data_IF_006568324712
#
_entry.id   IF_006568324712
#
_cell.length_a   1.000
_cell.length_b   1.000
_cell.length_c   1.000
_cell.angle_alpha   90.00
_cell.angle_beta   90.00
_cell.angle_gamma   90.00
#
_symmetry.space_group_name_H-M   'P 1'
#
loop_
_entity.id
_entity.type
_entity.pdbx_description
1 polymer ?
#
# COMPACT_ATOMS: atom_id res chain seq x y z
N UNK A 1 -1.79 15.09 0.50
CA UNK A 1 -2.50 15.39 1.77
C UNK A 1 -3.67 15.30 1.84
N UNK A 2 -4.52 16.32 0.83
CA UNK A 2 -6.09 16.51 0.90
C UNK A 2 -6.83 15.48 0.10
N UNK A 3 -6.52 14.50 -0.53
CA UNK A 3 -7.31 13.52 -0.87
C UNK A 3 -7.39 12.40 0.51
N UNK A 4 -7.26 12.23 1.11
CA UNK A 4 -6.79 11.41 2.93
C UNK A 4 -7.86 12.14 3.93
N UNK A 5 -8.10 13.51 3.61
CA UNK A 5 -8.66 14.32 4.44
C UNK A 5 -10.43 14.61 4.14
N UNK A 6 -10.88 13.88 2.83
CA UNK A 6 -12.27 13.64 2.28
C UNK A 6 -12.60 12.43 2.90
N UNK A 7 -12.15 11.09 2.89
CA UNK A 7 -12.81 10.14 3.47
C UNK A 7 -12.54 10.04 4.61
N UNK A 8 -11.97 10.54 5.48
CA UNK A 8 -11.73 11.01 7.00
C UNK A 8 -12.95 11.42 7.86
N UNK A 9 -12.92 12.82 6.79
CA UNK A 9 -14.18 13.50 7.47
C UNK A 9 -15.43 12.84 6.72
N UNK A 10 -15.95 12.07 5.92
CA UNK A 10 -16.82 11.01 5.67
C UNK A 10 -17.19 10.20 6.91
N UNK A 11 -15.88 9.61 7.52
CA UNK A 11 -16.26 8.56 8.74
C UNK A 11 -16.38 9.27 9.83
N UNK A 12 -16.20 10.33 10.09
CA UNK A 12 -16.33 11.32 11.28
C UNK A 12 -17.48 11.88 11.09
N UNK A 13 -18.31 12.24 10.35
CA UNK A 13 -19.77 12.74 9.88
C UNK A 13 -20.22 11.19 10.51
N UNK A 14 -20.24 10.29 9.55
CA UNK A 14 -20.65 8.86 9.87
C UNK A 14 -21.21 8.48 11.53
N UNK A 15 -20.08 8.79 12.13
CA UNK A 15 -19.96 8.77 13.57
C UNK A 15 -20.62 9.61 14.69
N UNK A 16 -20.97 10.98 13.90
CA UNK A 16 -21.78 11.75 14.46
C UNK A 16 -22.96 11.39 14.18
N UNK A 17 -23.31 11.53 13.06
CA UNK A 17 -24.84 10.72 13.33
C UNK A 17 -24.77 9.46 14.25
N UNK A 18 -24.34 8.91 14.59
CA UNK A 18 -24.52 7.38 15.57
C UNK A 18 -24.63 7.81 16.95
N UNK A 19 -24.22 9.13 17.49
CA UNK A 19 -24.36 9.57 18.45
C UNK A 19 -25.49 10.35 18.80
N UNK A 20 -26.37 10.59 17.33
CA UNK A 20 -27.72 11.54 17.57
C UNK A 20 -29.05 10.29 17.26
N UNK A 21 -28.57 9.32 16.79
CA UNK A 21 -29.64 7.80 16.84
C UNK A 21 -29.57 7.72 18.44
N UNK A 22 -28.80 7.89 18.89
CA UNK A 22 -29.11 7.36 20.27
C UNK A 22 -29.64 8.19 21.62
N UNK A 23 -30.34 9.13 20.93
CA UNK A 23 -31.17 10.28 21.77
C UNK A 23 -32.48 10.51 21.84
N UNK A 24 -32.70 10.11 20.76
CA UNK A 24 -34.20 9.77 20.28
C UNK A 24 -35.27 8.63 21.16
N UNK A 25 -35.19 8.50 22.57
CA UNK A 25 -36.51 7.35 22.58
C UNK A 25 -37.34 8.51 22.94
N UNK A 26 -38.23 8.45 21.63
CA UNK A 26 -39.80 8.43 22.08
C UNK A 26 -40.51 7.47 21.84
N UNK A 27 -42.05 7.17 22.52
CA UNK A 27 -42.65 5.85 21.96
C UNK A 27 -42.52 5.56 21.26
N UNK A 28 -42.25 3.51 21.26
CA UNK A 28 -41.80 2.95 20.03
C UNK A 28 -43.04 2.20 19.54
N UNK A 29 -43.33 2.59 18.52
CA UNK A 29 -44.34 2.08 17.52
C UNK A 29 -43.76 1.07 16.61
N UNK A 30 -44.32 0.23 15.79
CA UNK A 30 -43.85 -1.04 15.11
C UNK A 30 -43.40 -0.22 13.99
N UNK A 31 -43.95 0.87 13.60
CA UNK A 31 -43.60 1.76 12.46
C UNK A 31 -42.57 2.87 12.74
N UNK A 32 -42.40 3.40 13.66
CA UNK A 32 -40.99 3.78 14.60
C UNK A 32 -39.55 2.77 13.87
N UNK A 33 -40.00 1.69 15.16
CA UNK A 33 -39.11 0.52 14.78
C UNK A 33 -38.65 -0.06 13.32
N UNK A 34 -39.05 0.09 12.52
CA UNK A 34 -38.78 -0.19 11.00
C UNK A 34 -38.07 0.94 10.69
N UNK A 35 -38.32 2.27 10.73
CA UNK A 35 -37.62 3.25 10.08
C UNK A 35 -36.19 3.31 10.81
N UNK A 36 -36.30 2.93 11.83
CA UNK A 36 -35.04 2.80 12.96
C UNK A 36 -34.22 1.76 12.78
N UNK A 37 -34.44 0.85 12.57
CA UNK A 37 -33.98 -0.59 11.75
C UNK A 37 -33.50 -0.39 10.20
N UNK A 38 -34.42 -0.24 9.17
CA UNK A 38 -34.25 0.33 8.09
C UNK A 38 -32.87 1.77 8.22
N UNK A 39 -33.22 3.02 9.02
CA UNK A 39 -32.27 3.60 8.99
C UNK A 39 -30.57 2.77 9.57
N UNK A 40 -30.38 2.00 10.37
CA UNK A 40 -29.21 1.27 10.87
C UNK A 40 -28.83 0.62 9.33
N UNK A 41 -29.84 0.16 8.82
CA UNK A 41 -29.26 -1.17 8.03
C UNK A 41 -28.32 -0.11 6.92
N UNK A 42 -29.23 0.81 6.10
CA UNK A 42 -28.58 1.70 5.74
C UNK A 42 -26.95 2.59 5.98
N UNK A 43 -26.95 2.76 7.46
CA UNK A 43 -25.90 3.11 7.93
C UNK A 43 -24.59 2.60 8.05
N UNK A 44 -25.16 0.96 8.24
CA UNK A 44 -24.34 -0.14 8.37
C UNK A 44 -23.60 -0.35 6.71
N UNK A 45 -24.46 -0.04 5.73
CA UNK A 45 -24.15 -0.86 4.26
C UNK A 45 -23.47 0.60 3.69
N UNK A 46 -23.46 1.66 4.58
CA UNK A 46 -23.28 2.74 3.53
C UNK A 46 -21.20 2.61 4.64
N UNK A 47 -21.17 2.57 5.71
CA UNK A 47 -19.89 2.65 6.54
C UNK A 47 -19.18 1.50 5.89
N UNK A 48 -19.96 0.12 5.69
CA UNK A 48 -18.82 -1.20 5.09
C UNK A 48 -18.72 -0.73 3.85
N UNK A 49 -19.58 -0.20 2.78
CA UNK A 49 -18.36 0.38 1.39
C UNK A 49 -18.08 1.35 1.21
N UNK A 50 -17.68 2.20 2.23
CA UNK A 50 -16.99 3.33 2.74
C UNK A 50 -15.71 3.25 2.77
N UNK A 51 -15.85 1.63 3.99
CA UNK A 51 -14.61 1.20 4.56
C UNK A 51 -13.82 0.45 3.37
N UNK A 52 -14.69 -0.29 2.64
CA UNK A 52 -13.98 -0.94 1.15
C UNK A 52 -13.49 -0.13 0.47
N UNK A 53 -13.79 0.79 -0.05
CA UNK A 53 -13.07 2.16 -0.71
C UNK A 53 -11.68 2.12 0.03
N UNK A 54 -12.04 2.81 1.26
CA UNK A 54 -11.20 3.45 1.86
C UNK A 54 -9.69 2.61 2.10
N UNK A 55 -10.14 0.72 1.86
CA UNK A 55 -8.84 -0.03 2.07
C UNK A 55 -8.00 -0.14 0.48
N UNK A 56 -8.82 -0.15 -0.44
CA UNK A 56 -8.67 -0.22 -1.44
C UNK A 56 -8.08 0.92 -2.25
N UNK A 57 -8.44 2.00 -1.75
CA UNK A 57 -7.34 3.11 -2.24
C UNK A 57 -6.22 3.21 -1.41
N UNK A 58 -6.12 3.02 -0.30
CA UNK A 58 -4.51 2.72 0.63
C UNK A 58 -4.05 1.61 0.13
N UNK A 59 -4.24 0.26 -0.91
CA UNK A 59 -3.64 -0.24 -1.35
C UNK A 59 -3.22 0.17 -2.68
N UNK A 60 -3.98 0.80 -3.41
CA UNK A 60 -3.43 1.28 -4.06
C UNK A 60 -2.09 2.52 -4.32
N UNK A 61 -2.38 3.33 -2.48
CA UNK A 61 -1.33 4.28 -2.56
C UNK A 61 0.11 3.71 -2.18
N UNK A 62 -0.04 2.10 -1.83
CA UNK A 62 0.90 1.45 -1.45
C UNK A 62 1.66 1.08 -2.51
N UNK A 63 1.09 0.83 -3.26
CA UNK A 63 1.57 0.35 -4.42
C UNK A 63 2.34 1.17 -5.44
N UNK A 64 1.42 2.40 -5.26
CA UNK A 64 2.31 3.94 -6.20
C UNK A 64 3.78 4.23 -4.90
N UNK A 65 3.54 4.12 -4.02
CA UNK A 65 4.61 4.40 -3.38
C UNK A 65 5.67 3.22 -3.33
N UNK A 66 5.78 2.19 -3.71
CA UNK A 66 6.34 1.07 -4.11
C UNK A 66 6.87 1.24 -5.09
N UNK A 67 6.00 1.47 -6.48
CA UNK A 67 6.53 1.61 -7.80
C UNK A 67 7.64 3.03 -7.85
N UNK A 68 7.24 4.21 -6.65
CA UNK A 68 7.82 5.23 -7.08
C UNK A 68 9.20 5.05 -6.34
N UNK A 69 9.78 4.24 -5.55
CA UNK A 69 10.53 3.81 -4.86
C UNK A 69 11.62 2.79 -5.61
N UNK A 70 10.63 2.12 -6.68
CA UNK A 70 11.49 1.39 -7.73
C UNK A 70 11.79 1.63 -8.95
N UNK A 71 11.50 3.01 -9.36
CA UNK A 71 12.20 4.05 -10.20
C UNK A 71 13.76 4.32 -10.52
N UNK A 72 13.91 4.38 -9.56
CA UNK A 72 15.46 4.41 -8.79
C UNK A 72 16.36 2.86 -8.99
N UNK A 73 16.16 2.17 -8.94
CA UNK A 73 16.36 0.75 -9.09
C UNK A 73 15.99 -0.33 -10.44
N UNK A 74 17.20 -1.06 -10.29
CA UNK A 74 17.38 -1.99 -11.96
C UNK A 74 17.73 -3.44 -11.62
N UNK A 75 17.08 -3.89 -11.92
CA UNK A 75 17.17 -5.34 -11.63
C UNK A 75 18.00 -6.00 -13.12
N UNK A 76 18.98 -6.44 -12.33
CA UNK A 76 20.14 -7.16 -13.48
C UNK A 76 20.13 -8.57 -12.57
N UNK A 77 20.12 -9.15 -13.78
CA UNK A 77 19.72 -10.52 -14.44
C UNK A 77 21.04 -11.42 -15.38
N UNK A 78 21.28 -13.08 -14.67
CA UNK A 78 22.43 -13.39 -15.30
C UNK A 78 23.87 -13.20 -14.91
N UNK A 79 23.97 -12.31 -13.56
CA UNK A 79 25.39 -12.50 -13.51
C UNK A 79 25.61 -13.33 -12.75
N UNK A 80 27.35 -13.56 -12.89
CA UNK A 80 27.70 -14.82 -11.87
C UNK A 80 27.68 -14.67 -10.72
N UNK A 81 27.29 -15.73 -9.81
CA UNK A 81 27.85 -15.31 -8.23
C UNK A 81 28.62 -15.57 -8.08
N UNK A 82 29.58 -15.08 -6.65
CA UNK A 82 31.06 -14.92 -6.15
C UNK A 82 30.30 -15.08 -4.79
N UNK A 83 31.21 -15.62 -3.66
CA UNK A 83 30.95 -15.89 -2.27
C UNK A 83 31.24 -14.54 -1.71
N UNK A 84 32.30 -14.05 -2.20
CA UNK A 84 32.86 -12.66 -1.73
C UNK A 84 33.03 -11.60 -2.41
N UNK A 85 31.79 -11.62 -2.97
CA UNK A 85 32.27 -10.46 -4.35
C UNK A 85 31.64 -8.64 -3.74
N UNK A 86 31.75 -8.19 -4.37
CA UNK A 86 31.78 -6.60 -4.36
C UNK A 86 30.40 -6.46 -5.49
N UNK A 87 29.80 -6.46 -5.30
CA UNK A 87 28.68 -6.19 -6.22
C UNK A 87 28.56 -4.77 -6.73
N UNK A 88 29.04 -3.57 -6.30
CA UNK A 88 28.89 -2.50 -6.34
C UNK A 88 29.81 -2.46 -7.77
N UNK A 89 30.95 -3.34 -6.93
CA UNK A 89 32.48 -3.09 -8.54
C UNK A 89 31.94 -4.28 -9.56
N UNK A 90 31.34 -5.01 -9.29
CA UNK A 90 30.83 -5.95 -10.15
C UNK A 90 29.75 -5.70 -11.02
N UNK A 91 28.84 -4.81 -10.58
CA UNK A 91 27.41 -3.82 -11.32
C UNK A 91 28.33 -2.96 -12.14
N UNK A 92 29.42 -1.88 -11.71
CA UNK A 92 29.76 -0.76 -12.32
C UNK A 92 30.79 -1.51 -13.94
N UNK A 93 31.49 -2.70 -13.05
CA UNK A 93 32.53 -3.01 -14.49
C UNK A 93 31.71 -3.78 -15.53
N UNK A 94 30.18 -4.54 -15.61
CA UNK A 94 29.59 -4.92 -16.32
C UNK A 94 28.64 -4.03 -16.79
N UNK A 95 28.14 -2.74 -16.35
CA UNK A 95 27.52 -1.54 -16.82
C UNK A 95 28.91 -0.83 -17.72
N UNK A 96 29.85 -0.34 -17.74
CA UNK A 96 31.16 0.16 -18.31
C UNK A 96 31.62 -0.04 -19.61
N UNK A 97 31.70 -1.92 -19.89
CA UNK A 97 31.84 -2.97 -20.51
C UNK A 97 30.35 -3.29 -21.58
N UNK A 98 29.74 -3.24 -21.23
CA UNK A 98 28.47 -3.46 -21.47
C UNK A 98 27.48 -2.72 -22.60
N UNK A 99 27.34 -1.64 -22.07
CA UNK A 99 26.96 -0.18 -22.05
C UNK A 99 28.03 1.27 -22.73
N UNK A 100 28.89 0.66 -22.63
CA UNK A 100 29.82 2.24 -23.16
C UNK A 100 29.75 3.34 -22.67
N UNK A 101 29.52 3.55 -20.93
CA UNK A 101 28.68 4.72 -20.63
C UNK A 101 30.16 5.05 -19.16
N UNK A 102 31.06 5.69 -19.91
CA UNK A 102 32.19 6.33 -19.41
C UNK A 102 32.03 6.94 -18.49
N UNK A 103 31.23 7.55 -18.34
CA UNK A 103 30.98 8.94 -16.47
C UNK A 103 30.19 7.82 -15.52
N UNK A 104 29.73 6.54 -15.48
CA UNK A 104 28.96 5.55 -14.59
C UNK A 104 30.48 4.75 -13.44
N UNK A 105 30.25 5.41 -12.35
CA UNK A 105 30.91 4.82 -11.50
C UNK A 105 30.61 4.19 -10.41
N UNK A 106 31.32 3.85 -9.43
CA UNK A 106 30.57 3.10 -8.13
C UNK A 106 29.88 4.53 -7.65
N UNK A 107 30.61 5.96 -7.61
CA UNK A 107 29.32 6.71 -6.96
C UNK A 107 27.84 6.88 -7.59
N UNK A 108 27.83 6.63 -8.76
CA UNK A 108 26.68 6.63 -8.93
C UNK A 108 25.75 5.46 -8.65
N UNK A 109 26.16 4.53 -8.16
CA UNK A 109 25.22 3.84 -7.02
C UNK A 109 24.92 3.75 -6.02
N UNK A 110 23.90 4.27 -5.12
CA UNK A 110 23.86 4.15 -3.72
C UNK A 110 23.69 3.27 -2.47
N UNK A 111 23.31 1.97 -3.42
CA UNK A 111 23.79 0.41 -2.66
C UNK A 111 23.30 -0.24 -3.87
N UNK A 112 23.87 -1.56 -3.45
CA UNK A 112 24.06 -2.64 -4.49
C UNK A 112 23.79 -4.31 -3.69
N UNK A 113 22.89 -4.99 -4.30
CA UNK A 113 22.90 -6.18 -3.39
C UNK A 113 22.14 -7.14 -4.12
N UNK A 114 22.53 -8.67 -4.16
CA UNK A 114 21.52 -9.68 -4.76
C UNK A 114 20.48 -9.56 -3.95
N UNK A 115 19.54 -10.09 -4.50
CA UNK A 115 18.11 -9.56 -4.56
C UNK A 115 17.96 -11.29 -4.72
N UNK A 116 17.64 -11.84 -2.91
CA UNK A 116 17.47 -13.54 -2.54
C UNK A 116 16.15 -13.69 -2.89
N UNK A 117 15.77 -14.21 -3.94
CA UNK A 117 14.75 -14.53 -4.80
C UNK A 117 13.94 -16.10 -3.61
N UNK A 118 12.90 -15.48 -3.06
CA UNK A 118 12.12 -16.61 -2.09
C UNK A 118 12.24 -17.94 -2.68
N UNK A 119 12.98 -18.49 -3.73
CA UNK A 119 12.79 -20.17 -4.42
C UNK A 119 13.18 -20.86 -3.01
N UNK A 120 13.75 -20.62 -2.50
CA UNK A 120 14.33 -21.67 -0.86
C UNK A 120 13.59 -21.36 0.10
N UNK A 121 12.44 -21.11 0.67
CA UNK A 121 11.25 -21.70 1.55
C UNK A 121 11.82 -22.46 1.49
N UNK A 122 12.35 -22.80 3.26
CA UNK A 122 12.58 -24.34 3.63
C UNK A 122 11.88 -25.37 3.16
N UNK A 123 11.78 -26.21 2.75
CA UNK A 123 11.20 -28.08 3.10
C UNK A 123 11.60 -28.09 4.47
N UNK A 124 11.02 -27.63 5.47
CA UNK A 124 10.76 -27.51 6.83
C UNK A 124 9.95 -27.78 7.18
N UNK A 125 8.90 -29.10 7.07
CA UNK A 125 8.20 -30.17 7.49
C UNK A 125 9.29 -31.44 8.14
#
# INVERSE_FOLDING_TARGET
>A
MEAIKDPLSAVADMFKELQELEKSTSSVTAVSLSAEFNHFKMFIMTSLTTFQRQVAFLGREIDCLEMRKRRKMILLHGIEEDKSEDTTARVTSLVADHLDLPTFSSSSINCSHRHLTTKNWPQLL
#
